data_IF_381434645078
#
_entry.id   IF_381434645078
#
_cell.length_a   1.000
_cell.length_b   1.000
_cell.length_c   1.000
_cell.angle_alpha   90.00
_cell.angle_beta   90.00
_cell.angle_gamma   90.00
#
_symmetry.space_group_name_H-M   'P 1'
#
loop_
_entity.id
_entity.type
_entity.pdbx_description
1 polymer ?
#
# COMPACT_ATOMS: atom_id res chain seq x y z
N UNK A 1 24.71 16.80 31.45
CA UNK A 1 24.43 16.33 30.06
C UNK A 1 23.63 16.82 29.13
N UNK A 2 24.37 18.27 28.77
CA UNK A 2 23.20 18.85 28.10
C UNK A 2 23.14 18.50 26.19
N UNK A 3 21.60 17.93 26.28
CA UNK A 3 21.75 17.63 24.45
C UNK A 3 21.66 19.08 24.23
N UNK A 4 22.59 19.38 22.97
CA UNK A 4 22.84 20.30 22.16
C UNK A 4 21.78 20.28 21.04
N UNK A 5 20.43 20.95 20.67
CA UNK A 5 19.86 20.30 19.56
C UNK A 5 20.88 21.46 18.49
N UNK A 6 21.45 20.49 17.51
CA UNK A 6 21.59 21.46 16.38
C UNK A 6 20.70 21.98 15.65
N UNK A 7 20.23 22.95 15.58
CA UNK A 7 19.09 23.11 14.37
C UNK A 7 20.26 23.21 13.07
N UNK A 8 19.75 22.04 11.77
CA UNK A 8 20.35 22.23 10.36
C UNK A 8 19.50 23.23 9.84
N UNK A 9 20.26 23.72 9.70
CA UNK A 9 19.81 24.59 8.94
C UNK A 9 19.15 24.59 7.56
N UNK A 10 18.13 25.08 7.74
CA UNK A 10 16.40 24.47 6.30
C UNK A 10 17.22 24.96 4.91
N UNK A 11 18.10 25.28 4.78
CA UNK A 11 18.38 25.13 2.84
C UNK A 11 18.35 24.38 2.27
N UNK A 12 17.61 24.02 1.30
CA UNK A 12 17.47 23.16 0.16
C UNK A 12 18.51 21.75 0.20
N UNK A 13 18.39 21.19 1.02
CA UNK A 13 18.52 19.37 0.05
C UNK A 13 17.39 18.80 -0.15
N UNK A 14 16.95 19.26 -1.16
CA UNK A 14 16.64 18.29 -1.97
C UNK A 14 16.64 16.83 -1.74
N UNK A 15 16.57 16.27 -0.56
CA UNK A 15 16.63 14.70 -0.63
C UNK A 15 16.06 14.01 -1.75
N UNK A 16 16.30 13.52 -2.60
CA UNK A 16 16.07 11.95 -3.54
C UNK A 16 14.81 11.81 -3.44
N UNK A 17 14.63 10.98 -2.09
CA UNK A 17 13.60 11.08 -1.77
C UNK A 17 12.04 11.41 -2.02
N UNK A 18 12.39 13.17 -1.54
CA UNK A 18 11.15 13.88 -1.90
C UNK A 18 10.71 14.26 -3.72
N UNK A 19 11.20 13.67 -4.32
CA UNK A 19 10.67 13.79 -5.74
C UNK A 19 10.14 12.63 -5.88
N UNK A 20 9.83 11.32 -4.85
CA UNK A 20 9.34 10.25 -5.01
C UNK A 20 7.73 10.28 -3.69
N UNK A 21 7.54 8.91 -3.29
CA UNK A 21 6.51 8.92 -2.51
C UNK A 21 6.71 7.44 -1.70
N UNK A 22 7.63 7.72 -0.58
CA UNK A 22 8.24 6.24 0.18
C UNK A 22 7.37 5.81 1.33
N UNK A 23 6.28 6.32 1.19
CA UNK A 23 5.47 6.15 2.58
C UNK A 23 3.91 6.20 2.44
N UNK A 24 3.17 6.06 3.47
CA UNK A 24 1.68 6.32 3.74
C UNK A 24 1.20 7.84 2.97
N UNK A 25 2.65 8.65 3.88
CA UNK A 25 2.26 10.37 3.99
C UNK A 25 2.93 10.84 3.04
N UNK A 26 3.49 10.65 1.92
CA UNK A 26 4.42 11.22 1.27
C UNK A 26 6.09 11.09 1.92
N UNK A 27 6.64 12.04 1.30
CA UNK A 27 8.32 12.01 1.74
C UNK A 27 8.31 13.17 3.13
N UNK A 28 7.49 13.95 3.24
CA UNK A 28 7.35 14.86 4.15
C UNK A 28 6.47 14.13 5.17
N UNK A 29 5.89 13.35 5.39
CA UNK A 29 4.47 12.82 6.48
C UNK A 29 3.71 13.92 6.43
N UNK A 30 3.19 14.45 5.50
CA UNK A 30 2.44 15.47 5.44
C UNK A 30 1.49 15.52 4.08
N UNK A 31 1.40 14.37 3.90
CA UNK A 31 0.22 13.88 2.15
C UNK A 31 0.74 14.89 1.18
N UNK A 32 1.85 15.83 1.00
CA UNK A 32 2.53 16.83 0.05
C UNK A 32 3.38 16.22 -0.80
N UNK A 33 3.05 16.45 -2.28
CA UNK A 33 3.99 16.30 -3.01
C UNK A 33 4.36 17.49 -3.46
N UNK A 34 5.63 18.02 -2.82
CA UNK A 34 6.60 19.31 -3.15
C UNK A 34 6.74 19.76 -4.66
N UNK A 35 7.34 18.49 -5.78
CA UNK A 35 7.38 18.39 -6.61
C UNK A 35 6.99 17.87 -7.72
N UNK A 36 5.34 17.57 -7.57
CA UNK A 36 4.53 16.87 -8.12
C UNK A 36 3.85 18.33 -9.26
N UNK A 37 3.59 17.77 -10.89
CA UNK A 37 2.73 18.73 -12.11
C UNK A 37 1.37 17.87 -12.13
N UNK A 38 0.57 17.22 -11.04
CA UNK A 38 -0.07 16.77 -11.14
C UNK A 38 -1.47 17.19 -12.59
N UNK A 39 -2.10 16.10 -13.01
CA UNK A 39 -3.60 16.51 -13.99
C UNK A 39 -4.43 17.33 -13.99
N UNK A 40 -4.95 18.30 -13.89
CA UNK A 40 -5.71 18.87 -12.77
C UNK A 40 -7.61 18.65 -12.95
N UNK A 41 -7.30 17.23 -14.45
CA UNK A 41 -8.55 16.89 -14.87
C UNK A 41 -8.54 15.57 -14.96
N UNK A 42 -9.76 14.82 -14.44
CA UNK A 42 -9.41 13.46 -14.58
C UNK A 42 -10.48 12.56 -15.00
N UNK A 43 -10.76 11.47 -15.54
CA UNK A 43 -12.22 11.04 -16.10
C UNK A 43 -11.82 9.55 -16.14
N UNK A 44 -12.15 8.23 -16.32
CA UNK A 44 -12.36 6.78 -16.34
C UNK A 44 -11.65 6.89 -17.67
N UNK A 45 -11.66 7.67 -18.79
CA UNK A 45 -11.03 7.82 -19.93
C UNK A 45 -10.15 8.70 -20.16
N UNK A 46 -9.56 9.46 -19.46
CA UNK A 46 -8.63 11.16 -19.59
C UNK A 46 -8.27 10.88 -18.11
N UNK A 47 -6.64 11.09 -18.96
CA UNK A 47 -5.00 11.20 -17.57
C UNK A 47 -4.84 9.98 -17.04
N UNK A 48 -5.66 8.62 -17.20
CA UNK A 48 -5.07 7.52 -17.23
C UNK A 48 -4.26 7.30 -17.95
N UNK A 49 -3.10 6.83 -17.45
CA UNK A 49 -1.62 6.47 -17.66
C UNK A 49 -1.93 4.93 -17.97
N UNK A 50 -1.89 3.90 -17.42
CA UNK A 50 -2.38 2.60 -16.86
C UNK A 50 -3.12 2.13 -16.16
N UNK A 51 -4.26 1.25 -16.57
CA UNK A 51 -4.66 0.02 -15.46
C UNK A 51 -4.03 -1.13 -15.67
N UNK A 52 -4.39 -2.40 -14.79
CA UNK A 52 -4.02 -3.60 -14.55
C UNK A 52 -5.09 -4.36 -13.47
N UNK A 53 -5.49 -5.14 -13.93
CA UNK A 53 -6.44 -6.26 -12.93
C UNK A 53 -5.02 -6.54 -11.84
N UNK A 54 -6.09 -6.19 -10.71
CA UNK A 54 -5.10 -7.14 -9.06
C UNK A 54 -5.31 -8.09 -9.10
N UNK A 55 -4.61 -9.10 -8.32
CA UNK A 55 -4.17 -10.49 -8.04
C UNK A 55 -5.37 -11.05 -7.17
N UNK A 56 -5.98 -9.83 -6.26
CA UNK A 56 -6.40 -9.57 -4.76
C UNK A 56 -7.03 -8.70 -5.08
N UNK A 57 -7.25 -7.78 -3.24
CA UNK A 57 -7.63 -6.92 -2.94
C UNK A 57 -6.83 -6.24 -1.94
N UNK A 58 -6.48 -5.12 -1.68
CA UNK A 58 -5.94 -3.87 -1.22
C UNK A 58 -6.53 -2.85 -0.82
N UNK A 59 -6.28 -2.19 0.23
CA UNK A 59 -6.41 -1.09 0.73
C UNK A 59 -5.11 -0.17 0.70
N UNK A 60 -4.13 -0.48 1.33
CA UNK A 60 -3.07 -0.03 1.21
C UNK A 60 -2.67 1.37 0.45
N UNK A 61 -2.15 2.08 0.73
CA UNK A 61 -1.32 3.24 -0.07
C UNK A 61 -0.51 2.93 -0.60
N UNK A 62 -0.46 3.00 -2.04
CA UNK A 62 0.68 2.81 -2.97
C UNK A 62 1.84 3.45 -2.68
N UNK A 63 2.96 2.90 -2.65
CA UNK A 63 4.14 3.67 -2.69
C UNK A 63 4.70 3.98 -3.40
N UNK A 64 5.99 5.07 -3.86
CA UNK A 64 6.15 5.09 -5.31
C UNK A 64 7.99 5.14 -4.56
N UNK A 65 8.91 4.58 -5.53
CA UNK A 65 10.11 5.16 -5.89
C UNK A 65 10.94 4.40 -6.99
N UNK A 66 11.23 5.97 -7.23
CA UNK A 66 12.15 5.91 -9.26
C UNK A 66 11.32 5.38 -9.83
N UNK A 67 11.44 4.33 -10.57
CA UNK A 67 10.92 3.36 -11.55
C UNK A 67 9.39 2.68 -10.98
N UNK A 68 9.30 2.04 -9.86
CA UNK A 68 8.75 1.20 -9.05
C UNK A 68 7.25 2.17 -8.41
N UNK A 69 6.43 1.34 -8.68
CA UNK A 69 5.16 1.49 -7.65
C UNK A 69 5.08 0.11 -6.94
N UNK A 70 4.56 0.38 -5.73
CA UNK A 70 4.62 -1.21 -4.62
C UNK A 70 3.11 -0.88 -3.56
N UNK A 71 2.68 -2.01 -3.92
CA UNK A 71 1.65 -2.17 -3.93
C UNK A 71 1.17 -3.96 -2.73
N UNK A 72 0.54 -3.98 -1.86
CA UNK A 72 -0.02 -4.87 -0.85
C UNK A 72 -1.39 -5.30 -1.31
N UNK A 73 -1.76 -6.61 -1.53
CA UNK A 73 -2.61 -7.43 -1.82
C UNK A 73 -3.27 -9.00 -1.10
N UNK A 74 -4.38 -8.97 -0.56
CA UNK A 74 -4.69 -10.51 -0.11
C UNK A 74 -5.26 -10.67 -1.05
N UNK A 75 -4.71 -12.27 -1.07
CA UNK A 75 -4.93 -12.97 -2.51
C UNK A 75 -5.62 -14.57 -2.10
N UNK A 76 -7.13 -14.45 -2.02
CA UNK A 76 -8.05 -15.91 -1.34
C UNK A 76 -7.45 -17.25 -2.36
N UNK A 77 -7.02 -17.97 -1.83
CA UNK A 77 -6.78 -19.17 -2.13
C UNK A 77 -7.90 -20.53 -1.56
N UNK A 78 -7.29 -21.77 -2.10
CA UNK A 78 -7.39 -22.86 -1.15
C UNK A 78 -9.52 -23.03 -1.26
N UNK A 79 -9.70 -24.53 -0.85
CA UNK A 79 -11.27 -24.49 -0.74
C UNK A 79 -12.11 -23.53 -0.25
N UNK A 80 -13.18 -23.46 -0.07
CA UNK A 80 -14.29 -22.53 0.82
C UNK A 80 -14.39 -23.52 2.18
N UNK A 81 -14.22 -22.71 3.10
CA UNK A 81 -14.54 -23.25 4.24
C UNK A 81 -15.95 -23.19 5.05
N UNK A 82 -16.70 -23.59 6.26
CA UNK A 82 -17.47 -23.02 6.75
C UNK A 82 -17.15 -21.52 7.18
N UNK A 83 -17.55 -20.91 7.09
CA UNK A 83 -18.14 -19.01 7.32
C UNK A 83 -17.45 -19.24 8.69
N UNK A 84 -16.85 -18.38 9.02
CA UNK A 84 -16.68 -18.02 10.98
C UNK A 84 -16.89 -16.56 10.81
N UNK A 85 -17.89 -16.35 11.78
CA UNK A 85 -18.64 -15.05 12.30
C UNK A 85 -18.37 -14.18 13.19
N UNK A 86 -17.68 -13.00 13.31
CA UNK A 86 -17.37 -12.41 14.54
C UNK A 86 -18.35 -12.35 15.72
N UNK A 87 -17.96 -13.05 16.95
CA UNK A 87 -18.98 -12.86 18.22
C UNK A 87 -19.19 -11.54 19.13
N UNK A 88 -18.03 -11.09 18.34
CA UNK A 88 -18.21 -9.48 19.34
C UNK A 88 -19.11 -8.79 19.67
N UNK A 89 -19.57 -8.28 20.27
CA UNK A 89 -20.92 -7.55 20.85
C UNK A 89 -20.57 -6.29 20.24
N UNK A 90 -21.91 -6.00 19.80
CA UNK A 90 -21.50 -4.86 18.83
C UNK A 90 -20.71 -4.97 16.97
N UNK A 91 -21.12 -6.32 16.84
CA UNK A 91 -20.07 -6.28 15.67
C UNK A 91 -21.06 -6.19 14.66
N UNK A 92 -20.82 -5.27 13.43
CA UNK A 92 -21.44 -5.74 12.21
C UNK A 92 -21.09 -6.10 11.05
N UNK A 93 -21.67 -5.64 9.79
CA UNK A 93 -21.40 -5.68 8.64
C UNK A 93 -19.81 -6.49 8.02
N UNK A 94 -19.30 -7.55 9.42
CA UNK A 94 -18.14 -8.36 8.60
C UNK A 94 -18.92 -9.55 7.90
N UNK A 95 -17.52 -9.37 7.40
CA UNK A 95 -17.12 -10.66 6.29
C UNK A 95 -16.79 -12.09 7.06
N UNK A 96 -17.27 -12.87 7.06
CA UNK A 96 -16.96 -14.52 7.96
C UNK A 96 -15.52 -14.48 6.95
N UNK A 97 -14.76 -15.29 7.47
CA UNK A 97 -13.62 -16.13 7.24
C UNK A 97 -13.98 -16.97 6.63
N UNK A 98 -13.48 -17.07 5.33
CA UNK A 98 -14.01 -18.77 4.08
C UNK A 98 -12.87 -19.18 3.72
N UNK A 99 -11.63 -18.29 3.46
CA UNK A 99 -10.91 -19.01 2.71
C UNK A 99 -9.39 -18.41 3.32
N UNK A 100 -8.19 -19.51 3.10
CA UNK A 100 -6.90 -19.35 3.24
C UNK A 100 -6.73 -18.17 2.51
N UNK A 101 -5.45 -16.80 2.85
CA UNK A 101 -5.21 -15.51 1.87
C UNK A 101 -3.72 -16.01 1.79
N UNK A 102 -3.31 -15.38 0.63
CA UNK A 102 -1.46 -15.16 0.15
C UNK A 102 -1.57 -13.94 0.65
N UNK A 103 -0.91 -13.15 1.36
CA UNK A 103 -0.25 -11.70 1.92
C UNK A 103 0.77 -11.62 0.86
N UNK A 104 0.85 -10.62 -0.40
CA UNK A 104 1.21 -10.58 -1.53
C UNK A 104 2.06 -9.04 -1.33
N UNK A 105 2.87 -8.58 -1.68
CA UNK A 105 3.71 -7.30 -2.26
C UNK A 105 3.86 -7.59 -3.75
N UNK A 106 3.25 -6.42 -4.30
CA UNK A 106 3.88 -6.41 -5.87
C UNK A 106 4.91 -5.28 -6.24
N UNK A 107 5.50 -5.35 -7.32
CA UNK A 107 6.22 -4.27 -7.86
C UNK A 107 5.88 -4.15 -9.11
N UNK A 108 5.21 -2.79 -9.00
CA UNK A 108 5.09 -2.35 -11.11
C UNK A 108 6.42 -1.61 -11.71
N UNK A 109 5.92 -1.47 -12.73
CA UNK A 109 6.81 -0.50 -13.19
C UNK A 109 5.74 0.89 -13.77
N UNK A 110 6.46 2.24 -13.29
CA UNK A 110 5.44 3.20 -12.96
C UNK A 110 4.98 3.87 -14.41
N UNK A 111 5.43 3.45 -15.17
CA UNK A 111 5.35 3.86 -16.61
C UNK A 111 4.12 3.09 -17.68
N UNK A 112 4.33 2.08 -17.06
CA UNK A 112 3.18 0.88 -18.11
C UNK A 112 2.47 0.47 -16.91
N UNK A 113 2.51 0.11 -15.79
CA UNK A 113 1.65 -0.84 -14.80
C UNK A 113 2.22 -2.22 -14.62
N UNK A 114 3.26 -2.66 -15.80
CA UNK A 114 3.66 -4.03 -16.05
C UNK A 114 3.88 -4.12 -14.42
N UNK A 115 3.69 -5.47 -14.14
CA UNK A 115 4.07 -6.49 -12.54
C UNK A 115 5.57 -6.51 -13.21
N UNK A 116 6.59 -6.03 -12.46
CA UNK A 116 7.50 -6.30 -12.51
C UNK A 116 8.37 -8.04 -12.05
N UNK A 117 7.62 -7.86 -10.74
CA UNK A 117 7.31 -8.87 -9.92
C UNK A 117 6.58 -8.98 -8.52
N UNK A 118 6.25 -9.91 -8.07
CA UNK A 118 5.50 -10.35 -6.94
C UNK A 118 6.11 -11.28 -6.49
N UNK A 119 5.24 -10.93 -4.50
CA UNK A 119 6.21 -12.00 -3.56
C UNK A 119 4.68 -12.19 -2.32
N UNK A 120 4.62 -13.32 -1.89
CA UNK A 120 3.92 -13.68 -0.95
C UNK A 120 5.61 -13.65 0.54
N UNK A 121 4.31 -12.67 0.94
CA UNK A 121 5.15 -12.62 2.13
C UNK A 121 4.66 -13.67 3.43
N UNK A 122 3.74 -13.78 3.23
CA UNK A 122 2.76 -14.63 3.98
C UNK A 122 1.25 -15.22 3.60
N UNK A 123 0.78 -16.44 4.29
CA UNK A 123 -0.14 -17.35 3.98
C UNK A 123 -0.79 -17.70 5.04
N UNK A 124 -1.90 -17.57 5.37
CA UNK A 124 -3.06 -17.90 6.77
C UNK A 124 -4.09 -18.05 6.40
N UNK A 125 -5.07 -18.76 7.34
CA UNK A 125 -6.46 -18.44 7.22
C UNK A 125 -6.88 -17.41 8.14
N UNK A 126 -7.30 -16.57 7.72
CA UNK A 126 -7.29 -14.66 8.89
C UNK A 126 -8.34 -15.40 10.19
N UNK A 127 -7.45 -14.93 11.29
CA UNK A 127 -8.24 -15.71 12.37
C UNK A 127 -9.56 -14.65 12.65
N UNK A 128 -9.76 -13.55 12.09
CA UNK A 128 -11.11 -12.57 11.89
C UNK A 128 -11.07 -12.54 11.19
N UNK A 129 -12.70 -12.09 10.72
CA UNK A 129 -13.46 -11.83 9.77
C UNK A 129 -12.78 -10.33 9.32
N UNK A 130 -12.69 -10.16 8.20
CA UNK A 130 -13.22 -8.36 7.70
C UNK A 130 -14.05 -7.96 7.84
N UNK A 131 -14.20 -6.71 7.50
CA UNK A 131 -15.36 -5.67 6.99
C UNK A 131 -15.71 -5.74 5.79
N UNK A 132 -17.06 -5.24 4.80
CA UNK A 132 -17.29 -5.49 3.64
C UNK A 132 -16.92 -3.71 3.00
N UNK A 133 -16.48 -3.09 3.83
CA UNK A 133 -15.62 -1.90 3.37
C UNK A 133 -14.22 -1.99 3.48
N UNK A 134 -13.76 -3.64 4.09
CA UNK A 134 -12.07 -2.97 4.82
C UNK A 134 -11.59 -4.32 3.43
N UNK A 135 -10.29 -4.57 3.59
CA UNK A 135 -9.37 -5.54 3.41
C UNK A 135 -8.04 -6.06 4.14
N UNK A 136 -8.23 -7.14 3.85
CA UNK A 136 -6.62 -8.61 4.66
C UNK A 136 -5.38 -7.64 4.21
N UNK A 137 -5.31 -6.48 3.51
CA UNK A 137 -4.01 -5.83 3.05
C UNK A 137 -4.30 -3.93 2.45
N UNK A 138 -4.66 -3.99 4.23
CA UNK A 138 -4.88 -2.21 4.29
C UNK A 138 -3.43 -1.61 5.00
N UNK A 139 -2.33 -2.62 5.20
CA UNK A 139 -1.48 -1.68 5.97
C UNK A 139 -0.77 -1.08 4.56
N UNK A 140 -0.21 -0.08 4.96
CA UNK A 140 0.75 0.63 3.63
C UNK A 140 2.47 0.43 3.81
N UNK A 141 3.19 0.18 2.87
CA UNK A 141 4.96 -0.45 2.98
C UNK A 141 5.49 0.75 3.32
N UNK A 142 6.78 0.59 3.56
CA UNK A 142 7.54 2.44 3.53
C UNK A 142 8.97 1.27 2.94
N UNK A 143 9.23 1.98 2.30
CA UNK A 143 10.94 1.82 1.74
C UNK A 143 12.07 3.17 2.65
N UNK A 144 12.78 2.58 2.57
CA UNK A 144 14.48 4.17 3.17
C UNK A 144 15.20 4.41 1.66
N UNK A 145 14.60 3.31 0.30
CA UNK A 145 15.15 3.35 -1.06
C UNK A 145 16.62 2.13 -1.36
N UNK A 146 16.79 1.71 -0.27
CA UNK A 146 17.33 -0.26 -0.54
C UNK A 146 16.73 -1.19 -0.53
N UNK A 147 15.90 -0.88 1.00
CA UNK A 147 14.72 -2.32 1.30
C UNK A 147 13.56 -1.70 1.52
N UNK A 148 12.67 -2.59 1.12
CA UNK A 148 10.84 -2.54 1.42
C UNK A 148 10.43 -2.89 2.59
N UNK A 149 9.47 -2.32 3.43
CA UNK A 149 9.54 -2.62 4.71
C UNK A 149 7.88 -2.97 4.57
N UNK A 150 7.30 -4.10 5.09
CA UNK A 150 5.66 -4.13 4.54
C UNK A 150 5.03 -5.55 6.49
#
# INVERSE_FOLDING_TARGET
MLLTSAAINDDQVSTEASRYWPQWRGPLSAGVAPYADPPVEWSESKNIRWRIPMPGIGHSTPIVWGNHVFITAAVPYGDVLDPKYSGALGSHDNLPVTRHHKFMVLALNRHNGKILWQRIIHKELPREGGHFTASFASNSPVTDGEYLFV
#
